data_IF_650938107624
#
_entry.id   IF_650938107624
#
_cell.length_a   1.000
_cell.length_b   1.000
_cell.length_c   1.000
_cell.angle_alpha   90.00
_cell.angle_beta   90.00
_cell.angle_gamma   90.00
#
_symmetry.space_group_name_H-M   'P 1'
#
loop_
_entity.id
_entity.type
_entity.pdbx_description
1 polymer ?
#
# COMPACT_ATOMS: atom_id res chain seq x y z
N UNK A 1 -76.33 49.30 11.20
CA UNK A 1 -74.76 50.12 10.45
C UNK A 1 -73.77 49.67 11.38
N UNK A 2 -72.89 48.56 10.11
CA UNK A 2 -71.94 48.15 10.55
C UNK A 2 -70.47 49.06 11.04
N UNK A 3 -69.50 48.81 11.86
CA UNK A 3 -67.88 48.95 11.64
C UNK A 3 -66.91 47.71 11.86
N UNK A 4 -66.73 46.90 10.30
CA UNK A 4 -65.54 46.03 10.89
C UNK A 4 -64.03 46.42 11.12
N UNK A 5 -63.43 45.66 11.80
CA UNK A 5 -62.01 45.80 12.36
C UNK A 5 -60.97 45.90 11.27
N UNK A 6 -59.84 46.70 11.20
CA UNK A 6 -58.42 46.63 10.35
C UNK A 6 -57.85 45.38 10.05
N UNK A 7 -58.44 45.18 8.95
CA UNK A 7 -57.12 44.21 8.57
C UNK A 7 -55.40 44.45 8.79
N UNK A 8 -54.46 43.27 8.94
CA UNK A 8 -53.26 43.44 9.31
C UNK A 8 -53.21 43.14 7.61
N UNK A 9 -52.16 43.98 7.02
CA UNK A 9 -51.57 44.10 5.50
C UNK A 9 -50.57 43.33 5.31
N UNK A 10 -50.83 42.01 4.39
CA UNK A 10 -49.84 40.68 4.08
C UNK A 10 -48.34 41.45 3.69
N UNK A 11 -47.22 40.87 4.28
CA UNK A 11 -45.88 40.97 4.32
C UNK A 11 -45.33 40.58 2.88
N UNK A 12 -44.77 41.90 2.05
CA UNK A 12 -44.31 41.47 1.04
C UNK A 12 -43.08 40.66 1.09
N UNK A 13 -42.39 40.75 -0.34
CA UNK A 13 -41.85 39.17 -1.20
C UNK A 13 -40.57 38.63 -0.18
N UNK A 14 -40.18 38.99 1.10
CA UNK A 14 -38.83 38.82 1.77
C UNK A 14 -38.74 37.67 1.71
N UNK A 15 -39.81 36.72 1.75
CA UNK A 15 -39.66 35.06 2.37
C UNK A 15 -38.95 34.21 0.64
N UNK A 16 -38.76 35.05 -0.22
CA UNK A 16 -38.31 34.13 -1.50
C UNK A 16 -36.85 34.78 -1.56
N UNK A 17 -36.37 35.62 -1.03
CA UNK A 17 -34.84 36.14 -0.93
C UNK A 17 -33.92 34.93 0.17
N UNK A 18 -34.44 35.10 1.02
CA UNK A 18 -34.29 33.91 1.86
C UNK A 18 -33.82 32.44 1.93
N UNK A 19 -35.53 32.20 0.58
CA UNK A 19 -34.61 30.86 0.87
C UNK A 19 -34.08 30.04 -0.39
N UNK A 20 -34.01 31.11 -1.32
CA UNK A 20 -32.70 31.62 -2.47
C UNK A 20 -31.06 32.08 -2.10
N UNK A 21 -31.04 32.41 -1.06
CA UNK A 21 -30.04 32.57 0.01
C UNK A 21 -29.74 31.35 1.02
N UNK A 22 -30.32 30.22 1.05
CA UNK A 22 -30.40 29.19 1.88
C UNK A 22 -30.19 28.02 0.87
N UNK A 23 -30.57 27.99 -0.22
CA UNK A 23 -29.96 26.96 -1.48
C UNK A 23 -28.58 27.25 -1.51
N UNK A 24 -28.30 28.70 -2.08
CA UNK A 24 -26.83 29.17 -2.79
C UNK A 24 -25.87 28.86 -1.43
N UNK A 25 -26.31 28.64 -0.33
CA UNK A 25 -25.39 28.02 0.85
C UNK A 25 -25.09 26.52 0.55
N UNK A 26 -25.91 25.94 0.52
CA UNK A 26 -26.14 24.39 0.61
C UNK A 26 -25.90 23.96 -0.51
N UNK A 27 -26.15 24.59 -1.78
CA UNK A 27 -25.33 24.13 -3.11
C UNK A 27 -23.48 24.70 -2.61
N UNK A 28 -23.01 25.76 -2.21
CA UNK A 28 -21.73 26.02 -2.25
C UNK A 28 -20.94 24.98 -1.11
N UNK A 29 -21.87 24.64 -0.37
CA UNK A 29 -21.23 23.21 0.89
C UNK A 29 -21.43 22.46 0.30
N UNK A 30 -21.97 21.65 -0.74
CA UNK A 30 -21.95 20.59 -1.75
C UNK A 30 -21.08 20.54 -2.42
N UNK A 31 -20.33 21.88 -3.52
CA UNK A 31 -19.51 21.60 -3.80
C UNK A 31 -17.92 21.71 -3.19
N UNK A 32 -18.11 22.67 -2.07
CA UNK A 32 -16.63 22.13 -0.79
C UNK A 32 -16.58 20.85 -1.03
N UNK A 33 -17.82 20.03 -0.18
CA UNK A 33 -17.60 18.52 0.21
C UNK A 33 -16.96 17.83 -0.87
N UNK A 34 -17.85 18.04 -2.80
CA UNK A 34 -17.35 17.51 -3.48
C UNK A 34 -15.55 17.70 -4.29
N UNK A 35 -15.10 19.38 -3.46
CA UNK A 35 -14.09 19.67 -4.22
C UNK A 35 -12.76 18.59 -3.30
N UNK A 36 -13.62 18.53 -1.73
CA UNK A 36 -12.30 17.56 -0.49
C UNK A 36 -12.57 16.59 -1.22
N UNK A 37 -13.67 15.70 -1.26
CA UNK A 37 -13.89 13.85 -2.18
C UNK A 37 -13.12 13.92 -3.12
N UNK A 38 -12.87 14.79 -3.90
CA UNK A 38 -11.73 14.73 -4.89
C UNK A 38 -10.45 14.96 -5.06
N UNK A 39 -10.05 14.85 -3.42
CA UNK A 39 -8.48 15.57 -2.79
C UNK A 39 -8.33 14.84 -2.78
N UNK A 40 -9.01 14.05 -1.56
CA UNK A 40 -9.27 12.81 -0.75
C UNK A 40 -8.98 11.38 -1.84
N UNK A 41 -9.74 11.17 -2.46
CA UNK A 41 -9.80 10.48 -3.45
C UNK A 41 -7.97 10.16 -4.15
N UNK A 42 -7.75 11.43 -4.70
CA UNK A 42 -5.96 11.63 -5.02
C UNK A 42 -4.83 11.13 -3.80
N UNK A 43 -5.23 11.53 -2.96
CA UNK A 43 -4.63 11.14 -2.13
C UNK A 43 -4.74 9.26 -1.98
N UNK A 44 -5.97 8.68 -1.64
CA UNK A 44 -6.07 7.82 -1.52
C UNK A 44 -5.54 6.91 -2.46
N UNK A 45 -5.66 7.04 -3.42
CA UNK A 45 -5.05 6.89 -4.59
C UNK A 45 -3.16 6.65 -4.62
N UNK A 46 -2.56 7.77 -4.58
CA UNK A 46 -1.51 7.55 -4.47
C UNK A 46 -0.81 7.11 -2.86
N UNK A 47 -1.52 7.11 -2.02
CA UNK A 47 -0.91 6.51 -1.05
C UNK A 47 -1.34 4.85 -1.45
N UNK A 48 -2.44 4.05 -2.12
CA UNK A 48 -2.45 2.85 -2.39
C UNK A 48 -1.23 2.65 -3.13
N UNK A 49 -0.89 3.49 -4.04
CA UNK A 49 -0.14 2.75 -4.84
C UNK A 49 1.94 3.18 -4.34
N UNK A 50 1.50 4.42 -3.69
CA UNK A 50 2.94 3.80 -3.09
C UNK A 50 3.07 3.02 -1.73
N UNK A 51 1.92 2.89 -1.33
CA UNK A 51 2.52 1.00 -0.59
C UNK A 51 2.55 -0.07 -1.31
N UNK A 52 1.80 -0.15 -2.27
CA UNK A 52 1.93 -1.33 -3.35
C UNK A 52 3.55 -1.27 -3.61
N UNK A 53 4.02 -0.04 -3.70
CA UNK A 53 5.43 0.36 -4.55
C UNK A 53 6.43 -0.48 -2.98
N UNK A 54 6.15 0.12 -1.76
CA UNK A 54 6.95 -0.23 -0.70
C UNK A 54 6.77 -1.61 -0.13
N UNK A 55 5.49 -2.04 -0.60
CA UNK A 55 5.97 -3.58 -0.39
C UNK A 55 6.82 -4.64 -1.61
N UNK A 56 6.75 -4.10 -2.90
CA UNK A 56 7.40 -5.41 -3.97
C UNK A 56 8.61 -4.80 -3.14
N UNK A 57 9.54 -3.03 -2.94
CA UNK A 57 10.50 -3.25 -2.69
C UNK A 57 10.93 -3.74 -1.26
N UNK A 58 10.16 -4.07 -0.10
CA UNK A 58 10.42 -4.98 1.14
C UNK A 58 10.24 -6.41 0.77
N UNK A 59 10.09 -6.78 -0.01
CA UNK A 59 9.81 -8.23 -0.44
C UNK A 59 11.19 -8.32 -1.00
N UNK A 60 11.16 -7.53 -2.35
CA UNK A 60 13.04 -7.67 -2.90
C UNK A 60 14.03 -7.52 -1.43
N UNK A 61 13.44 -7.05 -0.63
CA UNK A 61 14.88 -6.51 0.30
C UNK A 61 14.94 -7.71 1.38
N UNK A 62 13.90 -8.45 1.64
CA UNK A 62 13.85 -9.63 2.30
C UNK A 62 14.40 -11.09 1.84
N UNK A 63 14.05 -11.33 0.64
CA UNK A 63 14.60 -11.89 -0.37
C UNK A 63 15.95 -12.32 -0.51
N UNK A 64 16.64 -10.78 -0.77
CA UNK A 64 17.99 -10.51 -1.00
C UNK A 64 18.81 -10.25 0.54
N UNK A 65 17.85 -10.19 1.69
CA UNK A 65 18.93 -10.51 3.12
C UNK A 65 19.16 -12.44 3.03
N UNK A 66 17.94 -13.07 2.89
CA UNK A 66 17.58 -14.45 3.26
C UNK A 66 18.59 -15.37 2.01
N UNK A 67 18.88 -14.53 0.59
CA UNK A 67 20.05 -14.81 -0.17
C UNK A 67 21.40 -14.46 0.39
N UNK A 68 21.71 -13.61 1.15
CA UNK A 68 23.13 -13.30 1.80
C UNK A 68 22.96 -13.99 3.16
N UNK A 69 22.18 -14.78 3.64
CA UNK A 69 22.40 -16.07 4.62
C UNK A 69 22.45 -16.91 3.99
N UNK A 70 22.97 -17.57 2.65
CA UNK A 70 22.93 -18.76 2.34
C UNK A 70 24.93 -18.40 2.28
N UNK A 71 24.93 -19.44 3.06
CA UNK A 71 26.82 -19.78 2.95
C UNK A 71 27.18 -20.75 1.39
N UNK A 72 28.02 -20.38 0.79
CA UNK A 72 28.37 -20.39 -0.61
C UNK A 72 29.51 -22.36 -0.47
N UNK A 73 28.69 -23.03 -0.71
CA UNK A 73 29.21 -24.19 -0.81
C UNK A 73 30.75 -24.54 -1.65
N UNK A 74 31.64 -24.97 -1.29
CA UNK A 74 33.01 -25.33 -2.42
C UNK A 74 32.70 -26.42 -3.24
N UNK A 75 32.81 -26.36 -4.31
CA UNK A 75 32.54 -27.15 -5.52
C UNK A 75 33.99 -27.88 -5.68
N UNK A 76 33.82 -29.35 -5.64
CA UNK A 76 35.16 -30.04 -5.75
C UNK A 76 34.69 -30.97 -6.65
N UNK A 77 35.36 -31.83 -7.19
CA UNK A 77 35.64 -33.07 -7.91
C UNK A 77 35.49 -34.57 -7.04
N UNK A 78 34.86 -35.64 -6.99
CA UNK A 78 35.11 -36.71 -6.32
C UNK A 78 35.99 -37.56 -7.19
N UNK A 79 37.13 -37.94 -6.32
CA UNK A 79 38.38 -38.76 -6.97
C UNK A 79 37.94 -40.20 -6.86
N UNK A 80 37.71 -40.39 -5.12
CA UNK A 80 37.76 -42.20 -4.71
C UNK A 80 36.95 -42.11 -3.36
N UNK A 81 36.30 -43.19 -3.47
CA UNK A 81 35.42 -43.89 -2.26
C UNK A 81 36.46 -44.34 -1.20
N UNK A 82 36.72 -44.03 -0.38
CA UNK A 82 37.55 -45.15 0.90
C UNK A 82 36.82 -45.45 1.36
N UNK A 83 35.54 -45.22 2.54
CA UNK A 83 34.90 -46.09 2.75
C UNK A 83 33.13 -45.78 2.74
N UNK A 84 32.41 -46.72 3.50
CA UNK A 84 30.77 -46.46 2.67
C UNK A 84 30.59 -44.62 3.01
N UNK A 85 30.76 -44.44 3.78
CA UNK A 85 30.23 -42.71 4.26
C UNK A 85 31.40 -42.01 3.97
N UNK A 86 32.91 -42.28 3.75
CA UNK A 86 33.72 -40.93 3.30
C UNK A 86 34.54 -41.09 2.03
N UNK A 87 34.75 -40.00 1.42
CA UNK A 87 35.31 -39.93 -0.11
C UNK A 87 36.05 -38.64 -0.01
N UNK A 88 37.10 -39.03 -0.85
CA UNK A 88 38.29 -38.27 -1.03
C UNK A 88 37.88 -37.40 -2.40
N UNK A 89 37.52 -36.13 -1.98
CA UNK A 89 36.95 -35.03 -2.80
C UNK A 89 37.97 -34.20 -2.88
N UNK A 90 38.88 -33.53 -4.24
CA UNK A 90 39.20 -32.94 -4.63
C UNK A 90 38.82 -31.29 -4.88
N UNK A 91 39.03 -30.33 -4.05
CA UNK A 91 38.84 -28.63 -4.27
C UNK A 91 39.31 -28.04 -5.43
N UNK A 92 38.21 -27.58 -6.18
CA UNK A 92 38.97 -26.21 -7.20
C UNK A 92 40.12 -25.76 -6.84
N UNK A 93 40.39 -25.61 -5.75
CA UNK A 93 41.33 -24.70 -5.32
C UNK A 93 42.66 -25.46 -4.93
N UNK A 94 42.89 -27.19 -5.67
CA UNK A 94 43.81 -28.08 -5.40
C UNK A 94 43.83 -29.11 -4.48
N UNK A 95 43.67 -28.56 -3.09
CA UNK A 95 43.86 -29.59 -1.66
C UNK A 95 43.09 -30.90 -2.12
N UNK A 96 43.60 -31.51 -1.65
CA UNK A 96 42.65 -32.93 -1.41
C UNK A 96 42.15 -33.05 0.12
N UNK A 97 40.86 -33.24 0.40
CA UNK A 97 39.92 -33.14 1.53
C UNK A 97 39.29 -34.59 1.46
N UNK A 98 39.05 -35.27 2.78
CA UNK A 98 38.56 -36.61 3.22
C UNK A 98 37.02 -36.19 3.73
N UNK A 99 35.89 -35.89 2.87
CA UNK A 99 34.74 -35.85 3.35
C UNK A 99 33.83 -37.13 3.40
N UNK A 100 32.89 -36.13 4.36
CA UNK A 100 31.25 -37.29 4.63
C UNK A 100 30.41 -36.57 3.85
N UNK A 101 29.46 -37.35 3.66
CA UNK A 101 28.17 -36.52 3.04
C UNK A 101 27.10 -37.19 3.82
N UNK A 102 25.53 -36.13 3.58
CA UNK A 102 24.64 -36.36 4.21
C UNK A 102 23.98 -36.46 3.10
N UNK A 103 23.46 -37.90 3.41
CA UNK A 103 21.60 -38.59 2.97
C UNK A 103 20.64 -37.47 3.26
N UNK A 104 19.91 -37.18 2.39
CA UNK A 104 18.57 -36.14 2.39
C UNK A 104 17.90 -37.02 2.88
#
# INVERSE_FOLDING_TARGET
RAAAPPHPFPPGPQRAMDADGAKQAALADFRNKLLQHRELDGRTRQLRETTKQLQKDYDKTEDDLKALQSVGQIIGEVLRQLDAERFIVKASSGPRYVVGFRTK
#
